data_IF_516467578908
#
_entry.id   IF_516467578908
#
_cell.length_a   1.000
_cell.length_b   1.000
_cell.length_c   1.000
_cell.angle_alpha   90.00
_cell.angle_beta   90.00
_cell.angle_gamma   90.00
#
_symmetry.space_group_name_H-M   'P 1'
#
loop_
_entity.id
_entity.type
_entity.pdbx_description
1 polymer ?
#
# COMPACT_ATOMS: atom_id res chain seq x y z
N UNK A 1 19.59 -4.33 -4.52
CA UNK A 1 18.69 -3.21 -3.72
C UNK A 1 18.01 -2.53 -4.86
N UNK A 2 16.16 -2.47 -4.48
CA UNK A 2 15.46 -1.96 -5.89
C UNK A 2 15.70 -0.11 -5.10
N UNK A 3 16.06 0.50 -6.44
CA UNK A 3 15.93 2.09 -6.53
C UNK A 3 14.22 2.37 -6.38
N UNK A 4 14.53 3.14 -5.31
CA UNK A 4 12.91 3.55 -4.95
C UNK A 4 12.73 4.57 -5.80
N UNK A 5 13.73 5.87 -6.67
CA UNK A 5 12.83 6.43 -7.58
C UNK A 5 12.37 6.23 -8.90
N UNK A 6 13.27 4.62 -9.37
CA UNK A 6 12.98 4.14 -10.21
C UNK A 6 11.57 3.06 -10.43
N UNK A 7 11.88 2.46 -9.13
CA UNK A 7 10.02 1.62 -8.77
C UNK A 7 8.79 2.91 -8.66
N UNK A 8 9.16 4.13 -8.00
CA UNK A 8 8.04 4.74 -8.33
C UNK A 8 7.62 5.09 -9.59
N UNK A 9 8.62 5.55 -10.83
CA UNK A 9 8.18 5.45 -12.11
C UNK A 9 7.73 4.87 -12.85
N UNK A 10 7.78 3.02 -11.92
CA UNK A 10 7.45 1.83 -12.93
C UNK A 10 5.83 1.83 -12.43
N UNK A 11 5.53 2.40 -11.44
CA UNK A 11 4.32 2.18 -10.66
C UNK A 11 3.32 3.59 -11.42
N UNK A 12 3.89 4.58 -11.35
CA UNK A 12 3.09 5.38 -11.93
C UNK A 12 2.79 5.33 -13.82
N UNK A 13 3.80 4.57 -14.18
CA UNK A 13 3.67 4.05 -15.35
C UNK A 13 2.28 2.98 -15.84
N UNK A 14 2.37 2.60 -14.82
CA UNK A 14 1.10 1.57 -15.07
C UNK A 14 0.40 2.07 -13.65
N UNK A 15 -0.30 3.37 -13.74
CA UNK A 15 -1.68 3.90 -12.96
C UNK A 15 -1.56 3.61 -11.54
N UNK A 16 -0.40 3.23 -10.46
CA UNK A 16 -0.59 2.58 -9.70
C UNK A 16 0.01 4.17 -8.60
N UNK A 17 -1.00 5.43 -8.75
CA UNK A 17 -1.07 6.54 -8.16
C UNK A 17 -1.33 6.77 -6.79
N UNK A 18 -1.79 5.97 -6.01
CA UNK A 18 -2.36 6.08 -4.80
C UNK A 18 -1.50 5.29 -3.41
N UNK A 19 -0.96 5.71 -2.79
CA UNK A 19 -0.69 4.73 -1.98
C UNK A 19 -1.14 5.41 -0.31
N UNK A 20 -1.39 4.13 0.19
CA UNK A 20 -1.98 3.74 2.08
C UNK A 20 -0.36 2.73 2.77
N UNK A 21 0.32 3.36 3.20
CA UNK A 21 0.92 2.22 4.29
C UNK A 21 1.09 3.00 5.94
N UNK A 22 1.85 2.05 6.67
CA UNK A 22 2.74 1.71 7.90
C UNK A 22 3.76 2.37 7.63
N UNK A 23 4.50 3.44 8.03
CA UNK A 23 6.10 3.87 7.61
C UNK A 23 6.82 3.01 8.43
N UNK A 24 7.88 2.21 7.70
CA UNK A 24 8.58 1.34 8.48
C UNK A 24 10.27 1.51 7.73
N UNK A 25 11.43 1.05 8.90
CA UNK A 25 12.47 1.54 8.61
C UNK A 25 13.02 0.64 7.03
N UNK A 26 12.96 -0.51 7.26
CA UNK A 26 13.05 -1.25 6.30
C UNK A 26 12.79 -0.61 4.49
N UNK A 27 11.26 -0.26 4.99
CA UNK A 27 10.70 1.00 3.77
C UNK A 27 11.35 2.28 3.38
N UNK A 28 12.16 2.77 4.44
CA UNK A 28 12.42 4.00 5.18
C UNK A 28 12.63 4.88 3.47
N UNK A 29 13.07 4.25 2.75
CA UNK A 29 14.00 4.99 1.22
C UNK A 29 12.30 5.54 0.02
N UNK A 30 11.59 4.06 0.26
CA UNK A 30 10.50 3.93 -0.46
C UNK A 30 9.51 5.19 0.08
N UNK A 31 9.39 5.07 1.25
CA UNK A 31 8.03 5.79 1.99
C UNK A 31 8.82 7.64 1.59
N UNK A 32 10.22 8.01 1.99
CA UNK A 32 10.38 9.24 1.16
C UNK A 32 10.35 9.52 0.06
N UNK A 33 10.65 8.57 -0.67
CA UNK A 33 10.40 8.55 -2.34
C UNK A 33 8.77 9.19 -2.61
N UNK A 34 8.11 8.26 -1.78
CA UNK A 34 6.20 8.28 -2.55
C UNK A 34 5.76 9.56 -1.45
N UNK A 35 6.84 9.92 -0.51
CA UNK A 35 6.02 11.39 0.36
C UNK A 35 6.24 12.25 -0.76
N UNK A 36 7.66 12.30 -0.92
CA UNK A 36 8.07 13.86 -1.81
C UNK A 36 7.46 13.45 -3.67
N UNK A 37 7.51 12.29 -4.34
CA UNK A 37 6.65 12.49 -5.66
C UNK A 37 5.08 12.20 -5.63
N UNK A 38 4.80 12.12 -4.43
CA UNK A 38 3.51 11.56 -5.04
C UNK A 38 2.50 12.24 -4.74
N UNK A 39 1.66 12.43 -5.40
CA UNK A 39 0.51 14.29 -4.80
C UNK A 39 0.14 13.90 -3.41
N UNK A 40 0.06 14.67 -2.49
CA UNK A 40 -0.47 15.30 -1.33
C UNK A 40 -1.61 14.36 -0.90
N UNK A 41 -2.40 14.47 -1.56
CA UNK A 41 -4.52 13.37 -1.24
C UNK A 41 -4.33 12.55 -1.89
N UNK A 42 -2.92 11.96 -2.50
CA UNK A 42 -2.90 10.53 -2.89
C UNK A 42 -1.93 9.76 -2.15
N UNK A 43 -1.51 10.30 -0.88
CA UNK A 43 -0.39 9.29 0.36
C UNK A 43 -1.03 9.40 1.39
N UNK A 44 -1.36 8.36 2.38
CA UNK A 44 -2.11 8.38 3.51
C UNK A 44 -1.29 7.05 4.53
N UNK A 45 -0.77 7.97 5.59
CA UNK A 45 -0.42 6.93 6.48
C UNK A 45 -1.31 6.39 7.37
N UNK A 46 -1.70 5.23 7.27
CA UNK A 46 -2.63 4.57 8.06
C UNK A 46 -1.91 4.53 10.20
N UNK A 47 -2.86 4.49 10.65
CA UNK A 47 -2.85 4.12 11.74
C UNK A 47 -2.11 2.57 12.20
N UNK A 48 -2.64 1.58 12.17
CA UNK A 48 -1.99 0.33 11.82
C UNK A 48 -2.33 -0.42 10.05
N UNK A 49 -2.01 -1.46 10.08
CA UNK A 49 -2.32 -2.03 8.68
C UNK A 49 -3.20 -2.58 8.40
N UNK A 50 -3.87 -3.08 9.03
CA UNK A 50 -5.67 -3.02 8.95
C UNK A 50 -6.58 -2.19 8.89
N UNK A 51 -6.38 -1.00 9.45
CA UNK A 51 -7.06 0.13 8.68
C UNK A 51 -6.30 0.56 7.37
N UNK A 52 -4.84 0.31 6.81
CA UNK A 52 -4.32 0.72 5.47
C UNK A 52 -5.25 -0.24 4.66
N UNK A 53 -5.35 -1.25 4.85
CA UNK A 53 -6.33 -2.18 3.67
C UNK A 53 -7.41 -1.57 3.67
N UNK A 54 -8.48 -1.16 4.68
CA UNK A 54 -9.87 -0.66 4.61
C UNK A 54 -9.78 0.68 4.15
N UNK A 55 -8.86 1.41 4.61
CA UNK A 55 -8.53 3.05 3.40
C UNK A 55 -8.37 2.49 1.59
N UNK A 56 -7.26 1.82 1.90
CA UNK A 56 -6.98 0.84 0.46
C UNK A 56 -8.02 0.70 -0.65
N UNK A 57 -9.07 -0.10 0.17
CA UNK A 57 -10.89 -0.66 -0.45
C UNK A 57 -11.75 0.69 -0.84
N UNK A 58 -11.55 1.81 0.34
CA UNK A 58 -12.22 2.85 0.30
C UNK A 58 -11.64 3.70 -0.94
N UNK A 59 -10.41 3.48 -1.44
CA UNK A 59 -10.00 4.42 -2.40
C UNK A 59 -10.21 4.28 -3.94
N UNK A 60 -10.07 2.50 -3.90
CA UNK A 60 -10.81 2.09 -5.12
C UNK A 60 -11.96 2.00 -5.60
N UNK A 61 -12.85 2.05 -4.46
CA UNK A 61 -14.18 1.82 -4.70
C UNK A 61 -14.65 3.29 -4.72
N UNK A 62 -14.31 4.60 -4.66
CA UNK A 62 -14.25 5.74 -4.54
C UNK A 62 -13.69 6.71 -6.37
N UNK A 63 -12.53 5.64 -6.53
CA UNK A 63 -11.67 5.63 -7.63
C UNK A 63 -11.71 4.94 -9.02
N UNK A 64 -11.85 3.70 -8.94
CA UNK A 64 -11.76 2.92 -9.56
C UNK A 64 -10.50 2.30 -10.08
N UNK A 65 -9.44 3.10 -9.30
CA UNK A 65 -7.82 2.91 -9.57
C UNK A 65 -7.53 1.51 -8.24
N UNK A 66 -6.63 0.69 -9.20
CA UNK A 66 -5.44 -0.12 -8.02
C UNK A 66 -4.98 0.88 -6.92
N UNK A 67 -4.93 1.03 -5.70
CA UNK A 67 -4.22 1.32 -4.47
C UNK A 67 -3.07 0.63 -3.93
N UNK A 68 -1.96 1.24 -3.77
CA UNK A 68 -0.98 0.33 -3.22
C UNK A 68 -0.94 0.53 -1.87
N UNK A 69 -0.35 -0.74 -1.22
CA UNK A 69 -0.47 -0.47 0.08
C UNK A 69 1.24 -0.92 0.40
N UNK A 70 1.30 -0.27 1.74
CA UNK A 70 3.01 -0.74 1.82
C UNK A 70 2.74 -1.02 3.48
N UNK A 71 3.60 -2.11 4.00
CA UNK A 71 4.15 -2.58 5.13
C UNK A 71 5.24 -2.71 5.90
N UNK A 72 5.50 -3.88 6.71
CA UNK A 72 6.96 -4.39 7.10
C UNK A 72 5.87 -5.66 7.36
N UNK A 73 6.52 -6.77 7.28
CA UNK A 73 5.50 -8.10 7.07
C UNK A 73 5.21 -8.77 8.20
N UNK A 74 6.09 -7.60 9.36
CA UNK A 74 5.46 -8.22 10.71
C UNK A 74 3.66 -7.83 11.10
N UNK A 75 3.44 -6.65 10.15
CA UNK A 75 2.07 -6.31 9.70
C UNK A 75 1.16 -6.96 9.41
N UNK A 76 1.41 -8.24 8.25
CA UNK A 76 0.61 -8.94 8.20
C UNK A 76 -0.27 -9.90 8.95
N UNK A 77 -0.18 -9.92 10.05
CA UNK A 77 -1.16 -10.38 11.25
C UNK A 77 -2.45 -9.42 11.45
N UNK A 78 -1.85 -8.08 11.22
CA UNK A 78 -3.37 -7.35 10.98
C UNK A 78 -3.67 -7.28 10.11
N UNK A 79 -3.72 -7.82 8.98
CA UNK A 79 -4.53 -7.67 7.77
C UNK A 79 -5.14 -8.99 7.46
N UNK A 80 -4.81 -9.67 7.96
CA UNK A 80 -5.86 -11.01 8.03
C UNK A 80 -7.61 -11.12 7.84
N UNK A 81 -7.96 -10.40 8.61
CA UNK A 81 -9.15 -10.19 9.00
C UNK A 81 -9.64 -9.37 7.36
N UNK A 82 -9.37 -8.11 7.32
CA UNK A 82 -9.63 -7.56 5.99
C UNK A 82 -9.22 -8.28 5.07
N UNK A 83 -8.38 -8.52 4.53
CA UNK A 83 -7.70 -9.10 3.58
C UNK A 83 -9.00 -10.37 3.06
N UNK A 84 -9.46 -11.20 4.03
CA UNK A 84 -10.35 -12.58 4.05
C UNK A 84 -11.35 -11.91 3.11
N UNK A 85 -12.27 -10.82 3.72
CA UNK A 85 -13.01 -9.82 3.64
C UNK A 85 -13.32 -8.66 1.92
N UNK A 86 -12.32 -7.78 2.56
CA UNK A 86 -12.40 -7.26 1.76
C UNK A 86 -12.02 -7.24 -0.04
N UNK A 87 -10.71 -8.31 0.35
CA UNK A 87 -10.19 -8.66 -0.97
C UNK A 87 -10.44 -9.95 -2.05
N UNK A 88 -11.02 -10.61 -0.83
CA UNK A 88 -11.64 -12.14 -1.57
C UNK A 88 -12.43 -12.42 -2.43
N UNK A 89 -12.28 -13.12 -3.68
CA UNK A 89 -12.63 -12.79 -4.93
C UNK A 89 -14.56 -13.49 -4.97
N UNK A 90 -14.57 -14.03 -3.80
CA UNK A 90 -16.08 -14.39 -3.50
C UNK A 90 -17.09 -13.54 -2.34
N UNK A 91 -16.58 -12.32 -2.15
CA UNK A 91 -16.91 -11.06 -1.14
C UNK A 91 -16.77 -9.88 -2.05
N UNK A 92 -16.09 -9.44 -1.76
CA UNK A 92 -16.09 -8.09 -2.32
C UNK A 92 -14.96 -7.71 -3.71
N UNK A 93 -14.20 -8.76 -3.74
CA UNK A 93 -13.19 -8.53 -4.37
C UNK A 93 -12.56 -7.41 -4.96
N UNK A 94 -11.49 -6.74 -3.93
CA UNK A 94 -11.31 -5.15 -3.90
C UNK A 94 -9.84 -5.89 -4.37
N UNK A 95 -9.00 -5.45 -5.62
CA UNK A 95 -7.56 -5.33 -5.42
C UNK A 95 -7.09 -4.39 -5.10
N UNK A 96 -5.74 -4.51 -4.98
CA UNK A 96 -4.79 -3.76 -4.29
C UNK A 96 -3.36 -4.38 -4.76
N UNK A 97 -2.56 -3.88 -4.84
CA UNK A 97 -0.77 -3.82 -4.74
C UNK A 97 -0.41 -4.01 -3.60
N UNK A 98 -0.09 -4.88 -2.77
CA UNK A 98 0.80 -5.12 -1.72
C UNK A 98 2.57 -4.85 -1.78
N UNK A 99 3.06 -4.00 -0.69
CA UNK A 99 4.67 -3.65 -1.17
C UNK A 99 4.76 -4.42 0.58
N UNK A 100 5.32 -5.75 0.33
CA UNK A 100 6.12 -5.71 1.85
C UNK A 100 7.47 -5.86 2.25
N UNK A 101 7.82 -4.88 3.18
CA UNK A 101 9.33 -4.69 3.16
C UNK A 101 9.59 -6.36 4.27
N UNK A 102 10.41 -6.70 3.87
CA UNK A 102 10.76 -8.41 4.87
C UNK A 102 11.67 -7.92 6.17
N UNK A 103 11.52 -8.03 7.02
CA UNK A 103 12.41 -8.15 8.16
C UNK A 103 12.62 -9.82 7.68
N UNK A 104 14.20 -9.58 7.98
CA UNK A 104 15.22 -11.26 8.88
C UNK A 104 15.10 -11.28 10.08
N UNK A 105 15.14 -12.23 11.03
CA UNK A 105 15.27 -11.95 12.77
C UNK A 105 16.21 -12.68 11.93
#
# INVERSE_FOLDING_TARGET
MINPEIFFDQLHEREFDFFVGVPDSLLKNLCACITSKSHQNNHIIAANEGNAIGIAAGIHLSTQTIPVVYMQNSGLGNCVNPLASLTHPDIYNIPMLMIIGWSQL
#
